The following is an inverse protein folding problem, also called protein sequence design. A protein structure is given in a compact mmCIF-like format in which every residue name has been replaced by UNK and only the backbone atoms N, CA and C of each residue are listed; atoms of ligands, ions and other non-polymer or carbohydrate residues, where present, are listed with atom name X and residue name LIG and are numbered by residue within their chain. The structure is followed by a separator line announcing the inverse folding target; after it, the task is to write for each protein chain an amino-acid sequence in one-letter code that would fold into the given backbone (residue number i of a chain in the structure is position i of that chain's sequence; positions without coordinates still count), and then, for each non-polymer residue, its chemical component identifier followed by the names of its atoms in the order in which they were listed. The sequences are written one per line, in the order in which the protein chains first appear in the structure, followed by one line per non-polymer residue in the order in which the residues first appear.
data_IF_018382865504
#
_entry.id   IF_018382865504
#
_cell.length_a   1.000
_cell.length_b   1.000
_cell.length_c   1.000
_cell.angle_alpha   90.00
_cell.angle_beta   90.00
_cell.angle_gamma   90.00
#
_symmetry.space_group_name_H-M   'P 1'
#
loop_
_entity.id
_entity.type
_entity.pdbx_description
1 polymer ?
#
# COMPACT_ATOMS: atom_id res chain seq x y z
N UNK A 1 17.98 -6.91 -82.07
CA UNK A 1 19.25 -7.30 -81.64
C UNK A 1 20.22 -7.83 -80.72
N UNK A 2 20.90 -8.79 -80.35
CA UNK A 2 21.54 -8.78 -79.22
C UNK A 2 20.97 -8.89 -77.88
N UNK A 3 20.55 -10.33 -77.16
CA UNK A 3 20.94 -11.33 -76.90
C UNK A 3 22.53 -10.68 -75.69
N UNK A 4 22.22 -10.74 -74.24
CA UNK A 4 23.07 -11.44 -73.45
C UNK A 4 22.40 -12.22 -72.10
N UNK A 5 22.82 -13.15 -72.27
CA UNK A 5 22.92 -14.29 -71.02
C UNK A 5 23.70 -14.37 -69.79
N UNK A 6 22.92 -13.82 -68.79
CA UNK A 6 24.09 -13.92 -67.53
C UNK A 6 23.34 -14.93 -66.17
N UNK A 7 23.81 -15.99 -66.45
CA UNK A 7 24.05 -16.89 -65.02
C UNK A 7 23.66 -16.50 -63.82
N UNK A 8 22.83 -17.65 -63.24
CA UNK A 8 23.26 -18.03 -61.94
C UNK A 8 24.25 -18.08 -61.11
N UNK A 9 23.90 -17.55 -59.58
CA UNK A 9 24.84 -17.50 -58.86
C UNK A 9 23.93 -18.07 -57.87
N UNK A 10 24.17 -19.23 -57.08
CA UNK A 10 23.52 -19.88 -55.92
C UNK A 10 24.50 -19.99 -55.27
N UNK A 11 24.20 -19.04 -53.72
CA UNK A 11 24.98 -18.74 -52.85
C UNK A 11 24.18 -19.29 -51.92
N UNK A 12 24.79 -20.77 -51.44
CA UNK A 12 23.85 -20.94 -50.33
C UNK A 12 24.35 -20.53 -49.13
N UNK A 13 23.84 -19.43 -48.10
CA UNK A 13 24.49 -19.01 -46.76
C UNK A 13 24.05 -20.38 -45.59
N UNK A 14 24.79 -21.34 -45.28
CA UNK A 14 24.47 -22.11 -43.97
C UNK A 14 24.29 -21.12 -42.93
N UNK A 15 22.92 -21.28 -42.52
CA UNK A 15 23.30 -20.84 -41.15
C UNK A 15 23.08 -21.77 -40.01
N UNK A 16 23.88 -21.37 -39.23
CA UNK A 16 24.43 -22.15 -38.45
C UNK A 16 23.43 -22.07 -37.16
N UNK A 17 23.01 -22.36 -37.06
CA UNK A 17 22.12 -22.39 -35.67
C UNK A 17 22.50 -23.17 -34.40
N UNK A 18 23.36 -22.12 -33.97
CA UNK A 18 23.91 -22.49 -32.03
C UNK A 18 22.43 -22.69 -31.58
N UNK A 19 22.24 -24.18 -31.54
CA UNK A 19 21.48 -24.64 -30.60
C UNK A 19 22.24 -24.49 -29.31
N UNK A 20 21.94 -23.89 -28.38
CA UNK A 20 22.22 -23.87 -26.63
C UNK A 20 21.36 -24.45 -26.40
N UNK A 21 21.93 -25.67 -25.51
CA UNK A 21 21.21 -26.46 -25.31
C UNK A 21 21.62 -25.94 -23.80
N UNK A 22 20.42 -25.80 -23.56
CA UNK A 22 20.03 -25.25 -21.72
C UNK A 22 20.33 -26.41 -20.84
N UNK A 23 21.05 -26.66 -20.50
CA UNK A 23 21.12 -28.24 -19.57
C UNK A 23 20.55 -27.67 -18.62
N UNK A 24 18.95 -27.95 -18.49
CA UNK A 24 18.70 -28.15 -17.27
C UNK A 24 19.39 -29.11 -16.09
N UNK A 25 19.38 -28.87 -15.17
CA UNK A 25 19.86 -29.53 -13.97
C UNK A 25 19.31 -29.69 -13.64
N UNK A 26 18.36 -31.22 -13.78
CA UNK A 26 17.70 -31.71 -12.45
C UNK A 26 18.25 -31.61 -11.49
N UNK A 27 17.64 -31.42 -10.19
CA UNK A 27 18.07 -31.78 -9.17
C UNK A 27 17.36 -32.31 -8.68
N UNK A 28 17.82 -33.93 -7.97
CA UNK A 28 16.91 -34.89 -7.86
C UNK A 28 15.48 -34.15 -6.81
N UNK A 29 14.37 -34.23 -7.05
CA UNK A 29 13.28 -34.37 -6.29
C UNK A 29 13.19 -34.90 -5.13
N UNK A 30 13.97 -34.35 -3.83
CA UNK A 30 13.78 -35.29 -2.57
C UNK A 30 12.24 -35.12 -2.51
N UNK A 31 11.44 -35.91 -2.74
CA UNK A 31 10.37 -36.00 -1.72
C UNK A 31 10.18 -36.52 -0.62
N UNK A 32 10.12 -35.10 0.37
CA UNK A 32 10.19 -34.92 1.76
C UNK A 32 8.63 -34.02 1.74
N UNK A 33 8.04 -34.82 2.31
CA UNK A 33 7.00 -34.37 2.75
C UNK A 33 6.51 -32.64 2.80
N UNK A 34 5.76 -32.14 2.35
CA UNK A 34 5.45 -30.90 2.27
C UNK A 34 4.05 -31.05 3.40
N UNK A 35 5.06 -30.83 4.91
CA UNK A 35 3.67 -30.05 5.94
C UNK A 35 3.46 -28.84 5.03
N UNK A 36 2.23 -29.03 4.54
CA UNK A 36 1.51 -27.63 4.36
C UNK A 36 1.20 -26.94 6.41
N UNK A 37 2.82 -26.54 6.24
CA UNK A 37 2.45 -25.94 7.33
C UNK A 37 1.12 -24.62 7.38
N UNK A 38 0.23 -24.69 8.06
CA UNK A 38 -0.88 -24.02 8.08
C UNK A 38 -0.46 -22.79 8.66
N UNK A 39 -0.45 -22.08 7.63
CA UNK A 39 0.21 -20.87 8.17
C UNK A 39 -1.25 -20.03 9.20
N UNK A 40 -1.36 -20.03 10.83
CA UNK A 40 -2.07 -20.10 11.27
C UNK A 40 -1.99 -18.35 11.84
N UNK A 41 -3.00 -17.91 11.18
CA UNK A 41 -2.54 -16.40 11.58
C UNK A 41 -2.32 -15.92 12.74
N UNK A 42 -1.79 -14.73 12.57
CA UNK A 42 -0.82 -14.28 13.77
C UNK A 42 -1.78 -13.43 14.97
N UNK A 43 -2.85 -13.30 14.56
CA UNK A 43 -3.95 -12.38 15.08
C UNK A 43 -5.30 -13.21 15.30
N UNK A 44 -5.64 -12.55 16.38
CA UNK A 44 -7.01 -12.59 16.30
C UNK A 44 -7.92 -11.64 15.72
N UNK A 45 -8.93 -11.95 15.02
CA UNK A 45 -9.69 -10.67 14.56
C UNK A 45 -10.63 -9.86 15.69
N UNK A 46 -10.62 -8.69 16.31
CA UNK A 46 -12.05 -8.18 17.12
C UNK A 46 -12.31 -7.51 15.96
N UNK A 47 -13.61 -7.92 15.85
CA UNK A 47 -14.67 -7.03 14.96
C UNK A 47 -14.84 -6.65 16.42
N UNK A 48 -14.30 -5.30 16.70
CA UNK A 48 -15.53 -4.16 17.72
C UNK A 48 -15.59 -2.71 16.86
N UNK A 49 -16.65 -2.10 17.14
CA UNK A 49 -16.31 -0.48 16.71
C UNK A 49 -15.09 -0.21 17.60
N UNK A 50 -13.89 -0.30 16.59
CA UNK A 50 -12.74 -0.42 16.96
C UNK A 50 -12.25 1.41 17.85
N UNK A 51 -13.31 2.19 17.98
CA UNK A 51 -13.13 3.11 18.50
C UNK A 51 -13.00 3.20 20.15
N UNK A 52 -13.79 2.10 20.84
CA UNK A 52 -13.25 2.43 22.11
C UNK A 52 -11.46 1.26 22.48
N UNK A 53 -10.60 0.83 21.59
CA UNK A 53 -9.72 0.06 21.78
C UNK A 53 -8.19 0.70 21.13
N UNK A 54 -8.48 1.80 20.37
CA UNK A 54 -7.26 2.77 19.42
C UNK A 54 -8.19 4.15 19.54
N UNK A 55 -7.34 5.18 20.09
CA UNK A 55 -7.38 6.83 19.75
C UNK A 55 -6.71 7.07 19.01
N UNK A 56 -7.32 7.46 17.83
CA UNK A 56 -6.78 8.15 16.77
C UNK A 56 -6.51 10.27 17.19
N UNK A 57 -5.51 10.50 16.76
CA UNK A 57 -5.10 11.58 16.97
C UNK A 57 -3.84 12.68 16.03
N UNK A 58 -3.76 13.63 16.00
CA UNK A 58 -3.01 14.20 15.05
C UNK A 58 -2.94 14.20 13.63
N UNK A 59 -4.03 14.11 12.86
CA UNK A 59 -4.00 13.84 11.67
C UNK A 59 -3.31 15.12 11.36
N UNK A 60 -2.39 15.19 10.18
CA UNK A 60 -1.60 15.52 9.48
C UNK A 60 -1.45 15.65 7.60
N UNK A 61 -1.62 16.28 6.99
CA UNK A 61 -1.45 16.01 5.68
C UNK A 61 -1.54 17.83 4.81
N UNK A 62 0.39 17.55 4.81
CA UNK A 62 0.38 19.47 4.17
C UNK A 62 0.57 19.45 2.72
N UNK A 63 0.27 20.81 2.22
CA UNK A 63 -0.03 20.82 1.00
C UNK A 63 1.26 20.32 -0.14
N UNK A 64 1.24 19.41 -1.13
CA UNK A 64 2.29 19.04 -1.64
C UNK A 64 2.77 17.61 -1.14
N UNK A 65 1.99 17.18 -0.01
CA UNK A 65 2.64 15.72 0.25
C UNK A 65 1.38 14.77 -0.51
N UNK A 66 1.77 13.78 -0.57
CA UNK A 66 1.42 12.60 -1.21
C UNK A 66 1.20 11.41 -0.30
N UNK A 67 1.52 11.64 1.33
CA UNK A 67 1.02 11.28 2.57
C UNK A 67 0.59 11.76 3.37
N UNK A 68 -0.83 11.26 3.81
CA UNK A 68 -1.46 11.04 5.33
C UNK A 68 -0.44 10.65 6.59
N UNK A 69 -0.95 11.50 7.97
CA UNK A 69 -0.13 10.46 8.64
C UNK A 69 -1.01 10.86 10.26
N UNK A 70 -0.87 10.27 10.85
CA UNK A 70 -1.71 10.22 11.87
C UNK A 70 -1.15 9.50 13.03
N UNK A 71 -1.23 9.70 14.65
CA UNK A 71 -0.64 8.95 15.82
C UNK A 71 -2.30 7.93 16.03
N UNK A 72 -1.98 6.99 16.38
CA UNK A 72 -2.80 5.56 17.12
C UNK A 72 -2.44 5.43 18.73
N UNK A 73 -2.87 5.78 19.25
CA UNK A 73 -2.78 5.08 20.37
C UNK A 73 -3.44 3.75 21.07
N UNK A 74 -3.18 2.47 20.95
CA UNK A 74 -3.67 1.74 21.67
C UNK A 74 -3.69 1.34 23.43
N UNK A 75 -5.20 2.09 23.43
CA UNK A 75 -5.87 1.97 25.03
C UNK A 75 -6.19 0.68 25.49
N UNK A 76 -6.09 -0.39 24.65
CA UNK A 76 -6.32 -1.87 24.88
C UNK A 76 -5.19 -2.74 25.84
N UNK A 77 -5.33 -3.57 25.99
CA UNK A 77 -4.33 -4.83 26.61
C UNK A 77 -3.49 -5.78 25.99
N UNK A 78 -3.91 -5.88 24.70
CA UNK A 78 -3.24 -6.51 23.92
C UNK A 78 -2.51 -5.75 22.60
N UNK A 79 -1.75 -5.99 21.85
CA UNK A 79 -0.98 -5.47 21.17
C UNK A 79 -1.95 -5.38 19.77
N UNK A 80 -2.16 -4.27 18.80
CA UNK A 80 -2.49 -4.41 17.63
C UNK A 80 -1.65 -4.61 16.78
N UNK A 81 -2.14 -5.40 16.02
CA UNK A 81 -1.12 -5.98 14.47
C UNK A 81 -1.69 -4.98 13.42
N UNK A 82 -2.89 -4.71 13.07
CA UNK A 82 -3.20 -4.33 12.20
C UNK A 82 -4.96 -3.79 12.45
N UNK A 83 -4.38 -2.46 11.75
CA UNK A 83 -6.21 -1.33 11.44
C UNK A 83 -6.66 -1.17 10.05
N UNK A 84 -7.97 -1.63 10.43
CA UNK A 84 -8.67 -1.08 9.24
C UNK A 84 -9.85 -0.10 9.54
N UNK A 85 -9.33 1.16 9.01
CA UNK A 85 -10.40 2.72 9.36
C UNK A 85 -10.83 2.99 7.60
N UNK A 86 -11.27 3.92 7.65
CA UNK A 86 -12.17 4.84 7.15
C UNK A 86 -12.04 6.71 7.47
N UNK A 87 -11.16 6.79 6.41
CA UNK A 87 -11.23 8.31 6.64
C UNK A 87 -12.18 9.06 5.72
N UNK A 88 -13.08 10.18 6.18
CA UNK A 88 -14.09 10.78 5.72
C UNK A 88 -13.10 12.07 5.40
N UNK A 89 -13.55 13.23 4.17
CA UNK A 89 -13.00 14.15 3.79
C UNK A 89 -14.12 15.14 3.16
N UNK A 90 -13.82 16.22 4.19
CA UNK A 90 -15.10 16.84 3.86
C UNK A 90 -14.11 18.49 3.81
N UNK A 91 -15.50 19.39 3.37
CA UNK A 91 -14.78 20.98 2.73
C UNK A 91 -15.07 21.30 3.59
N UNK A 92 -14.60 22.76 4.07
CA UNK A 92 -15.44 23.75 5.17
C UNK A 92 -16.59 24.15 5.43
N UNK A 93 -17.59 23.65 4.72
CA UNK A 93 -18.93 23.36 4.69
C UNK A 93 -19.56 22.33 5.05
N UNK A 94 -19.14 21.85 5.33
CA UNK A 94 -19.35 19.95 5.79
C UNK A 94 -19.64 19.28 4.96
N UNK A 95 -19.61 19.36 3.66
CA UNK A 95 -19.83 18.47 2.38
C UNK A 95 -18.70 17.45 2.24
N UNK A 96 -19.32 15.88 1.99
CA UNK A 96 -18.39 15.01 2.01
C UNK A 96 -17.76 14.88 0.64
N UNK A 97 -16.72 15.10 0.08
CA UNK A 97 -15.89 15.29 -0.97
C UNK A 97 -15.25 14.22 -1.33
N UNK A 98 -14.73 13.08 -0.51
CA UNK A 98 -14.22 11.99 -0.41
C UNK A 98 -14.00 10.65 0.41
N UNK A 99 -14.27 9.97 0.60
CA UNK A 99 -14.27 8.58 1.74
C UNK A 99 -13.26 7.58 1.16
N UNK A 100 -12.32 7.06 2.12
CA UNK A 100 -11.63 5.82 1.64
C UNK A 100 -11.18 5.06 2.57
N UNK A 101 -11.76 3.95 2.70
CA UNK A 101 -10.99 2.50 3.67
C UNK A 101 -9.56 2.22 3.13
N UNK A 102 -8.79 2.37 4.34
CA UNK A 102 -7.88 1.87 4.39
C UNK A 102 -7.17 0.17 5.22
N UNK A 103 -6.19 -0.31 5.48
CA UNK A 103 -5.82 -1.95 6.11
C UNK A 103 -4.64 -1.18 6.35
N UNK A 104 -4.18 -1.41 7.12
CA UNK A 104 -2.58 -0.83 7.17
C UNK A 104 -2.15 -1.42 8.63
N UNK A 105 -0.57 -2.37 8.49
CA UNK A 105 0.29 -2.53 9.28
C UNK A 105 0.81 -1.38 10.37
N UNK A 106 0.17 -1.65 11.81
CA UNK A 106 1.05 -0.56 12.88
C UNK A 106 1.74 -1.10 14.12
N UNK A 107 1.49 -2.51 14.13
CA UNK A 107 2.35 -3.21 15.24
C UNK A 107 2.84 -2.38 16.36
N UNK A 108 1.16 -1.54 17.46
CA UNK A 108 1.15 -0.98 18.17
C UNK A 108 1.12 -1.51 19.49
N UNK A 109 1.93 -1.95 20.44
CA UNK A 109 2.03 -2.40 21.50
C UNK A 109 0.96 -1.91 22.78
N UNK A 110 0.20 -2.76 23.80
CA UNK A 110 -0.79 -2.45 24.64
C UNK A 110 -0.03 -0.91 25.34
N UNK A 111 -0.48 0.27 25.43
CA UNK A 111 -0.78 1.44 26.00
C UNK A 111 0.59 2.60 25.20
N UNK A 112 0.79 1.84 24.06
CA UNK A 112 1.73 2.59 23.11
C UNK A 112 1.22 3.46 22.10
N UNK A 113 1.69 4.50 21.20
CA UNK A 113 1.32 5.44 20.47
C UNK A 113 2.46 4.91 19.44
N UNK A 114 1.81 5.28 18.08
CA UNK A 114 2.47 4.56 16.72
C UNK A 114 1.96 5.75 15.71
N UNK A 115 2.75 6.20 14.76
CA UNK A 115 2.20 6.78 13.95
C UNK A 115 1.95 6.21 12.58
N UNK A 116 0.75 6.49 11.88
CA UNK A 116 0.48 5.52 11.27
C UNK A 116 0.66 6.61 9.86
N UNK A 117 0.99 6.00 8.57
CA UNK A 117 0.80 6.91 7.24
C UNK A 117 0.29 6.06 6.49
N UNK A 118 -0.78 6.93 5.47
CA UNK A 118 -1.28 6.12 4.15
C UNK A 118 -0.81 6.90 2.88
N UNK A 119 -1.04 6.57 1.99
CA UNK A 119 -1.27 7.21 0.86
C UNK A 119 -2.41 8.30 0.63
N UNK A 120 -2.52 9.56 0.38
CA UNK A 120 -3.28 10.41 0.11
C UNK A 120 -4.30 10.09 -1.27
N UNK A 121 -5.63 10.57 -0.82
CA UNK A 121 -6.13 10.56 -2.20
C UNK A 121 -6.11 11.50 -3.16
N UNK A 122 -5.39 12.73 -2.42
CA UNK A 122 -4.92 13.84 -2.88
C UNK A 122 -3.62 13.91 -4.15
N UNK A 123 -4.31 13.22 -5.36
CA UNK A 123 -2.99 12.92 -6.64
C UNK A 123 -2.56 14.01 -7.00
N UNK A 124 -2.89 15.41 -7.08
CA UNK A 124 -2.84 16.16 -7.73
C UNK A 124 -2.17 17.46 -6.97
N UNK A 125 -2.00 16.97 -5.44
CA UNK A 125 -1.39 17.63 -4.33
C UNK A 125 -1.39 19.06 -4.30
N UNK A 126 -3.24 19.11 -4.28
CA UNK A 126 -3.91 20.81 -4.76
C UNK A 126 -4.97 20.96 -3.05
N UNK A 127 -4.74 20.17 -2.36
CA UNK A 127 -5.68 19.78 -1.15
C UNK A 127 -4.28 19.85 0.23
N UNK A 128 -4.64 20.50 0.98
CA UNK A 128 -4.36 20.64 2.44
C UNK A 128 -5.19 20.32 4.13
N UNK A 129 -4.74 19.69 4.66
CA UNK A 129 -5.62 19.95 6.31
C UNK A 129 -5.27 21.05 6.92
N UNK A 130 -6.66 21.59 7.03
CA UNK A 130 -6.64 22.71 7.53
C UNK A 130 -5.92 23.00 8.92
N UNK A 131 -5.75 21.81 9.80
CA UNK A 131 -4.64 22.37 10.98
C UNK A 131 -3.56 22.12 10.51
N UNK A 132 -3.17 21.67 9.62
CA UNK A 132 -1.26 21.84 9.49
C UNK A 132 -0.72 22.88 9.10
N UNK A 133 -1.33 24.09 8.44
CA UNK A 133 -0.75 25.05 7.09
C UNK A 133 -0.98 26.38 8.98
N UNK A 134 -1.57 26.03 10.41
CA UNK A 134 -1.40 27.00 11.50
C UNK A 134 0.07 28.14 11.00
N UNK A 135 -0.74 29.33 10.30
CA UNK A 135 0.12 30.61 9.83
C UNK A 135 0.84 30.79 8.58
N UNK A 136 0.45 29.84 7.53
CA UNK A 136 0.86 29.84 6.11
C UNK A 136 -0.05 31.17 5.84
N UNK A 137 0.39 31.84 5.34
CA UNK A 137 -0.44 33.26 4.61
C UNK A 137 -0.86 32.68 3.43
N UNK A 138 -2.00 32.94 2.56
CA UNK A 138 -2.66 31.87 1.78
C UNK A 138 -1.81 30.82 1.07
N UNK A 139 -2.06 29.54 1.31
CA UNK A 139 -1.61 28.44 0.63
C UNK A 139 -2.04 28.28 -0.49
N UNK A 140 -1.59 28.16 -1.69
CA UNK A 140 -2.39 27.62 -2.85
C UNK A 140 -2.55 26.88 -3.00
N UNK A 141 -3.25 26.01 -2.23
CA UNK A 141 -4.04 25.23 -2.09
C UNK A 141 -5.51 25.20 -1.48
N UNK A 142 -6.62 24.01 -1.84
CA UNK A 142 -7.96 23.73 -1.17
C UNK A 142 -7.69 23.29 0.50
N UNK A 143 -8.24 23.73 1.03
CA UNK A 143 -8.54 23.21 2.81
C UNK A 143 -9.43 22.58 2.60
N UNK A 144 -9.10 21.45 3.52
CA UNK A 144 -10.35 20.19 4.24
C UNK A 144 -10.50 19.83 5.58
N UNK A 145 -11.19 19.23 6.02
CA UNK A 145 -11.36 18.40 7.51
C UNK A 145 -11.49 16.95 7.33
N UNK A 146 -11.07 16.21 8.44
CA UNK A 146 -10.94 14.90 7.98
C UNK A 146 -11.81 14.34 9.20
N UNK A 147 -13.09 13.22 8.86
CA UNK A 147 -13.33 12.64 9.92
C UNK A 147 -12.64 10.68 10.01
N UNK A 148 -11.78 10.71 10.76
CA UNK A 148 -11.03 8.74 11.25
C UNK A 148 -11.88 8.13 11.53
N UNK A 149 -12.77 7.13 11.05
CA UNK A 149 -12.99 5.70 11.69
C UNK A 149 -12.63 4.86 12.32
N UNK A 150 -12.20 4.33 13.17
CA UNK A 150 -11.53 2.58 12.69
C UNK A 150 -13.12 1.39 13.01
N UNK A 151 -12.37 0.79 12.21
CA UNK A 151 -13.69 -0.20 11.57
C UNK A 151 -13.40 -1.76 12.26
N UNK A 152 -12.00 -1.98 12.31
CA UNK A 152 -11.42 -3.10 12.98
C UNK A 152 -10.34 -3.13 13.22
N UNK A 153 -10.09 -3.94 14.28
CA UNK A 153 -8.70 -4.00 14.76
C UNK A 153 -8.05 -5.75 15.22
N UNK A 154 -7.23 -6.21 14.15
CA UNK A 154 -6.45 -7.30 14.28
C UNK A 154 -5.97 -7.15 15.42
N UNK A 155 -5.76 -7.97 16.72
CA UNK A 155 -4.93 -7.77 17.71
C UNK A 155 -3.75 -8.90 17.61
N UNK A 156 -2.58 -9.18 17.92
CA UNK A 156 -1.49 -10.21 18.23
C UNK A 156 -2.24 -11.23 19.50
N UNK A 157 -1.94 -12.49 19.58
CA UNK A 157 -2.07 -12.98 20.77
C UNK A 157 -1.11 -12.70 21.67
N UNK A 158 -1.51 -12.80 22.48
CA UNK A 158 0.18 -12.68 24.20
C UNK A 158 0.56 -13.98 23.96
#
# INVERSE_FOLDING_TARGET
MRSLIVIAAIAAAMICAAQRTTRQRLHPRAEGATATAEVKPLYDTVVAPGADRVEVKGYDKPLRSRRETFFATNTGDMPVRRIAFTISYYDLDKHLMHRASHNVEADIPAGETRMVGVRSWDVQQAFYYTRTQVGAKNPKGTPYDVEIAVDTLFVGRP
#
